data_IF_613917839676
#
_entry.id   IF_613917839676
#
_cell.length_a   1.000
_cell.length_b   1.000
_cell.length_c   1.000
_cell.angle_alpha   90.00
_cell.angle_beta   90.00
_cell.angle_gamma   90.00
#
_symmetry.space_group_name_H-M   'P 1'
#
loop_
_entity.id
_entity.type
_entity.pdbx_description
1 polymer ?
#
# COMPACT_ATOMS: atom_id res chain seq x y z
N UNK A 1 -18.25 -4.58 -3.62
CA UNK A 1 -16.92 -4.96 -3.77
C UNK A 1 -16.98 -3.61 -3.22
N UNK A 2 -15.60 -3.75 -1.78
CA UNK A 2 -15.84 -2.56 -1.09
C UNK A 2 -14.41 -1.82 -1.58
N UNK A 3 -14.49 -0.24 -2.28
CA UNK A 3 -13.42 0.68 -2.25
C UNK A 3 -13.16 0.83 -1.01
N UNK A 4 -12.51 0.33 0.08
CA UNK A 4 -12.07 0.01 1.05
C UNK A 4 -10.50 0.76 0.87
N UNK A 5 -10.42 2.22 1.54
CA UNK A 5 -9.16 3.22 1.19
C UNK A 5 -8.93 2.69 3.08
N UNK A 6 -7.51 2.29 2.49
CA UNK A 6 -6.07 2.25 3.92
C UNK A 6 -5.42 3.82 4.07
N UNK A 7 -5.57 3.30 5.19
CA UNK A 7 -4.33 4.63 5.61
C UNK A 7 -2.55 4.35 5.32
N UNK A 8 -1.42 5.13 5.89
CA UNK A 8 -0.32 4.25 5.76
C UNK A 8 -0.19 3.40 6.72
N UNK A 9 -0.94 3.42 8.12
CA UNK A 9 -0.55 2.78 9.15
C UNK A 9 -1.41 1.46 8.83
N UNK A 10 -2.49 1.48 8.19
CA UNK A 10 -3.50 0.45 7.81
C UNK A 10 -2.40 -1.06 6.74
N UNK A 11 -2.12 -0.52 5.95
CA UNK A 11 -1.15 -0.89 4.92
C UNK A 11 -0.07 -1.83 5.16
N UNK A 12 0.73 -0.87 6.21
CA UNK A 12 1.80 -1.33 6.69
C UNK A 12 1.53 -2.83 8.18
N UNK A 13 0.53 -2.60 8.12
CA UNK A 13 -0.56 -3.89 9.45
C UNK A 13 -0.61 -4.73 8.73
N UNK A 14 -1.30 -4.88 7.19
CA UNK A 14 -1.76 -5.71 6.36
C UNK A 14 -0.51 -6.43 5.95
N UNK A 15 0.37 -5.65 5.49
CA UNK A 15 1.77 -6.51 4.50
C UNK A 15 2.57 -6.70 5.76
N UNK A 16 2.10 -6.64 7.29
CA UNK A 16 3.19 -6.95 8.06
C UNK A 16 4.56 -6.40 8.32
N UNK A 17 4.36 -4.95 7.94
CA UNK A 17 5.82 -4.03 7.13
C UNK A 17 5.78 -2.87 8.65
N UNK A 18 7.62 -2.62 8.97
CA UNK A 18 7.02 -1.40 9.74
C UNK A 18 6.42 -0.03 9.12
N UNK A 19 6.13 0.77 9.14
CA UNK A 19 5.09 2.03 8.90
C UNK A 19 6.16 2.87 7.82
N UNK A 20 7.65 2.74 8.71
CA UNK A 20 8.28 3.62 8.09
C UNK A 20 8.95 2.78 6.47
N UNK A 21 8.85 1.36 6.91
CA UNK A 21 9.02 0.80 5.07
C UNK A 21 8.20 1.13 4.02
N UNK A 22 7.01 1.06 4.68
CA UNK A 22 5.49 0.98 4.32
C UNK A 22 5.43 2.41 3.00
N UNK A 23 6.16 3.65 3.97
CA UNK A 23 5.92 4.74 4.27
C UNK A 23 7.23 5.15 2.48
N UNK A 24 8.08 4.63 2.69
CA UNK A 24 9.62 5.10 1.79
C UNK A 24 9.14 3.95 0.39
N UNK A 25 8.05 2.84 0.53
CA UNK A 25 7.93 2.10 -0.95
C UNK A 25 7.03 2.52 -1.15
N UNK A 26 6.05 3.48 -0.31
CA UNK A 26 5.05 4.22 -1.29
C UNK A 26 5.71 5.76 -1.80
N UNK A 27 6.38 6.12 -1.01
CA UNK A 27 7.19 7.40 -1.79
C UNK A 27 7.91 6.74 -3.00
N UNK A 28 8.80 5.58 -2.84
CA UNK A 28 9.52 5.24 -4.21
C UNK A 28 8.85 4.93 -5.33
N UNK A 29 7.94 5.08 -5.11
CA UNK A 29 6.32 4.38 -6.02
C UNK A 29 6.29 2.99 -5.94
N UNK A 30 7.13 1.87 -5.14
CA UNK A 30 7.00 0.71 -5.04
C UNK A 30 5.85 -0.21 -4.31
N UNK A 31 4.90 0.64 -3.51
CA UNK A 31 3.90 0.32 -3.01
C UNK A 31 2.71 1.33 -3.56
N UNK A 32 1.54 0.75 -4.60
CA UNK A 32 0.94 1.38 -5.48
C UNK A 32 -0.46 2.25 -4.31
N UNK A 33 -0.21 3.26 -4.49
CA UNK A 33 -0.46 4.47 -3.30
C UNK A 33 -0.98 6.46 -4.01
N UNK A 34 -1.39 6.57 -3.59
CA UNK A 34 -1.48 7.98 -3.80
C UNK A 34 -1.58 9.04 -2.68
N UNK A 35 -0.91 10.40 -2.89
CA UNK A 35 -1.07 11.50 -1.48
C UNK A 35 -2.29 12.54 -1.61
N UNK A 36 -2.82 12.57 -0.68
CA UNK A 36 -3.90 13.50 -0.87
C UNK A 36 -4.06 14.32 0.67
N UNK A 37 -4.13 15.47 0.67
CA UNK A 37 -4.16 16.63 1.95
C UNK A 37 -2.76 15.92 2.76
N UNK A 38 -1.66 16.03 2.78
CA UNK A 38 -0.22 15.24 3.05
C UNK A 38 -0.53 14.19 3.83
N UNK A 39 -1.42 13.45 3.07
CA UNK A 39 -1.21 11.98 3.99
C UNK A 39 -1.62 10.86 2.98
N UNK A 40 -1.26 9.90 3.30
CA UNK A 40 -1.54 8.70 1.81
C UNK A 40 -2.43 7.78 2.28
N UNK A 41 -2.75 7.14 1.04
CA UNK A 41 -4.25 6.43 0.82
C UNK A 41 -4.29 5.69 -0.39
N UNK A 42 -4.59 4.25 -0.02
CA UNK A 42 -4.30 3.15 -1.07
C UNK A 42 -5.52 2.30 -0.69
N UNK A 43 -6.06 2.04 -2.55
CA UNK A 43 -7.31 1.45 -2.20
C UNK A 43 -6.72 -0.51 -1.73
N UNK A 44 -7.53 -0.86 -1.31
CA UNK A 44 -6.99 -2.38 -0.63
C UNK A 44 -7.24 -2.94 -1.91
N UNK A 45 -8.30 -3.13 -3.29
CA UNK A 45 -7.81 -3.78 -4.24
C UNK A 45 -6.66 -3.40 -4.67
N UNK A 46 -6.16 -2.18 -5.07
CA UNK A 46 -4.52 -1.96 -5.78
C UNK A 46 -3.40 -3.16 -4.33
N UNK A 47 -3.67 -2.78 -3.57
CA UNK A 47 -2.65 -3.37 -2.67
C UNK A 47 -3.04 -4.89 -3.01
N UNK A 48 -3.77 -5.51 -2.80
CA UNK A 48 -3.92 -7.45 -3.52
C UNK A 48 -3.36 -7.43 -4.54
N UNK A 49 -3.81 -6.70 -5.73
CA UNK A 49 -3.37 -6.90 -7.07
C UNK A 49 -1.32 -7.28 -6.90
N UNK A 50 -1.48 -6.11 -5.82
CA UNK A 50 0.14 -5.69 -6.34
C UNK A 50 1.13 -7.04 -5.17
N UNK A 51 0.72 -7.53 -4.19
CA UNK A 51 1.25 -9.01 -3.13
C UNK A 51 0.75 -9.86 -4.96
N UNK A 52 -0.20 -10.07 -5.71
CA UNK A 52 -0.40 -11.35 -6.37
C UNK A 52 0.90 -11.10 -7.49
N UNK A 53 1.22 -9.42 -8.08
CA UNK A 53 2.20 -9.55 -9.16
C UNK A 53 3.65 -9.36 -8.53
N UNK A 54 3.75 -9.00 -6.86
CA UNK A 54 5.03 -9.91 -6.02
C UNK A 54 5.29 -10.89 -6.31
N UNK A 55 4.50 -11.88 -6.35
CA UNK A 55 4.54 -13.39 -6.25
C UNK A 55 4.46 -13.84 -7.32
N UNK A 56 4.14 -13.38 -8.38
CA UNK A 56 4.85 -13.66 -9.96
C UNK A 56 6.09 -13.41 -10.57
N UNK A 57 6.62 -12.31 -9.87
CA UNK A 57 8.15 -11.95 -10.27
C UNK A 57 9.40 -12.50 -9.52
N UNK A 58 8.82 -13.43 -8.39
CA UNK A 58 9.80 -14.52 -7.59
C UNK A 58 9.45 -15.81 -7.96
#
# INVERSE_FOLDING_TARGET
MNDEILTLKDVAEYLKLAEKTAYRLAQNGKLPGFKVGGSWRFRKVDIEKWIDEQKKNN
#
